data_IF_022667280048
#
_entry.id   IF_022667280048
#
_cell.length_a   1.000
_cell.length_b   1.000
_cell.length_c   1.000
_cell.angle_alpha   90.00
_cell.angle_beta   90.00
_cell.angle_gamma   90.00
#
_symmetry.space_group_name_H-M   'P 1'
#
loop_
_entity.id
_entity.type
_entity.pdbx_description
1 polymer ?
#
# COMPACT_ATOMS: atom_id res chain seq x y z
N UNK A 1 -12.30 48.49 6.85
CA UNK A 1 -13.65 47.74 5.89
C UNK A 1 -12.54 46.39 4.83
N UNK A 2 -12.68 45.16 4.93
CA UNK A 2 -12.35 44.01 4.10
C UNK A 2 -13.47 43.94 2.58
N UNK A 3 -12.59 43.96 1.97
CA UNK A 3 -12.74 43.97 0.31
C UNK A 3 -14.03 43.16 -0.19
N UNK A 4 -15.14 43.24 -0.76
CA UNK A 4 -16.36 42.42 -1.23
C UNK A 4 -15.40 41.27 -1.46
N UNK A 5 -13.85 40.70 -2.27
CA UNK A 5 -13.69 39.28 -2.13
C UNK A 5 -12.48 38.81 -1.37
N UNK A 6 -12.23 39.50 -0.78
CA UNK A 6 -11.91 38.90 1.36
C UNK A 6 -12.79 38.60 1.85
N UNK A 7 -13.40 38.99 1.89
CA UNK A 7 -14.96 38.47 2.70
C UNK A 7 -15.75 37.16 2.02
N UNK A 8 -15.38 37.10 0.77
CA UNK A 8 -16.27 35.74 0.12
C UNK A 8 -14.99 34.40 0.60
N UNK A 9 -14.02 35.05 0.04
CA UNK A 9 -12.50 33.93 0.23
C UNK A 9 -12.49 33.75 1.90
N UNK A 10 -12.84 34.74 2.74
CA UNK A 10 -12.88 34.10 4.24
C UNK A 10 -13.84 33.49 4.73
N UNK A 11 -15.29 33.38 3.98
CA UNK A 11 -16.66 32.51 4.58
C UNK A 11 -16.15 31.20 3.59
N UNK A 12 -14.93 31.30 2.82
CA UNK A 12 -15.53 29.91 1.83
C UNK A 12 -14.20 29.20 1.78
N UNK A 13 -13.09 29.85 2.63
CA UNK A 13 -11.95 29.14 2.94
C UNK A 13 -11.49 29.86 4.17
N UNK A 14 -11.88 29.04 5.13
CA UNK A 14 -11.28 29.92 6.76
C UNK A 14 -9.58 29.59 7.19
N UNK A 15 -9.21 28.85 6.52
CA UNK A 15 -8.01 28.74 6.63
C UNK A 15 -7.03 29.81 5.48
N UNK A 16 -7.36 30.17 4.46
CA UNK A 16 -6.63 31.40 3.88
C UNK A 16 -6.21 32.45 4.84
N UNK A 17 -5.03 32.88 4.67
CA UNK A 17 -4.27 33.55 5.08
C UNK A 17 -3.71 35.07 4.45
N UNK A 18 -3.50 34.59 3.00
CA UNK A 18 -3.23 36.00 1.99
C UNK A 18 -2.62 35.40 0.81
N UNK A 19 -3.10 36.07 -0.51
CA UNK A 19 -2.50 35.69 -1.47
C UNK A 19 -1.49 36.63 -2.36
N UNK A 20 -0.43 35.97 -2.65
CA UNK A 20 0.52 37.09 -3.54
C UNK A 20 0.51 36.76 -5.07
N UNK A 21 0.46 37.75 -5.90
CA UNK A 21 0.46 38.00 -7.27
C UNK A 21 1.91 37.44 -7.57
N UNK A 22 2.23 36.43 -8.21
CA UNK A 22 3.67 36.18 -9.08
C UNK A 22 3.92 36.77 -10.28
N UNK A 23 2.18 36.28 -11.29
CA UNK A 23 2.76 37.04 -12.75
C UNK A 23 1.16 37.20 -12.99
N UNK A 24 1.32 37.89 -13.97
CA UNK A 24 -0.41 37.93 -14.87
C UNK A 24 -1.15 37.34 -14.70
N UNK A 25 -0.86 35.83 -14.73
CA UNK A 25 -1.74 34.76 -14.30
C UNK A 25 -1.39 33.73 -13.00
N UNK A 26 -0.42 34.25 -12.37
CA UNK A 26 0.14 33.23 -11.47
C UNK A 26 -0.22 33.62 -9.86
N UNK A 27 -0.87 33.00 -8.78
CA UNK A 27 -0.80 33.95 -7.86
C UNK A 27 -0.81 32.59 -6.46
N UNK A 28 0.74 33.16 -5.87
CA UNK A 28 0.43 32.18 -4.59
C UNK A 28 -0.62 32.36 -3.44
N UNK A 29 -1.03 31.50 -2.62
CA UNK A 29 -1.88 31.08 -1.50
C UNK A 29 -1.58 30.71 -0.62
N UNK A 30 -1.21 31.66 0.16
CA UNK A 30 -0.96 31.01 1.90
C UNK A 30 -2.27 30.83 2.88
N UNK A 31 -2.17 29.54 3.00
CA UNK A 31 -3.18 28.55 4.06
C UNK A 31 -2.47 28.07 5.13
N UNK A 32 -3.31 28.34 6.52
CA UNK A 32 -3.13 28.22 7.73
C UNK A 32 -3.05 26.59 7.66
N UNK A 33 -2.35 25.79 8.05
CA UNK A 33 -2.42 24.80 8.32
C UNK A 33 -3.25 24.24 9.67
N UNK A 34 -4.23 22.97 8.86
CA UNK A 34 -5.37 22.66 9.84
C UNK A 34 -4.58 21.67 10.67
N UNK A 35 -4.26 22.01 11.66
CA UNK A 35 -3.87 21.35 12.93
C UNK A 35 -4.72 20.46 13.65
N UNK A 36 -5.12 19.37 13.69
CA UNK A 36 -6.18 18.79 14.35
C UNK A 36 -5.42 17.95 15.54
N UNK A 37 -5.64 18.66 17.06
CA UNK A 37 -5.28 18.36 18.11
C UNK A 37 -5.49 17.05 18.98
N UNK A 38 -5.04 15.85 18.91
CA UNK A 38 -5.55 14.68 19.57
C UNK A 38 -5.26 15.07 20.61
N UNK A 39 -5.93 14.81 21.84
CA UNK A 39 -5.69 14.49 23.28
C UNK A 39 -5.77 12.87 23.87
N UNK A 40 -6.10 12.50 23.05
CA UNK A 40 -6.09 10.56 23.55
C UNK A 40 -5.13 10.12 21.86
N UNK A 41 -4.42 9.09 23.23
CA UNK A 41 -4.02 7.76 21.96
C UNK A 41 -5.24 6.99 21.23
N UNK A 42 -6.51 6.99 21.74
CA UNK A 42 -7.65 6.55 20.42
C UNK A 42 -8.47 7.42 19.40
N UNK A 43 -8.27 8.46 20.12
CA UNK A 43 -8.69 9.64 18.69
C UNK A 43 -7.62 10.18 17.80
N UNK A 44 -6.41 9.62 17.89
CA UNK A 44 -5.31 9.46 17.21
C UNK A 44 -5.34 8.24 16.04
N UNK A 45 -5.59 7.39 16.80
CA UNK A 45 -5.96 5.66 16.12
C UNK A 45 -7.09 5.84 15.09
N UNK A 46 -8.11 6.89 15.76
CA UNK A 46 -9.46 6.59 14.97
C UNK A 46 -9.13 7.59 13.36
N UNK A 47 -8.52 8.78 13.49
CA UNK A 47 -7.99 9.38 12.87
C UNK A 47 -7.30 8.56 11.42
N UNK A 48 -6.27 8.51 12.35
CA UNK A 48 -5.30 7.54 11.22
C UNK A 48 -5.83 6.38 10.58
N UNK A 49 -6.43 5.63 10.80
CA UNK A 49 -7.31 4.51 10.29
C UNK A 49 -8.62 4.90 9.37
N UNK A 50 -9.49 5.87 9.76
CA UNK A 50 -10.41 6.58 8.76
C UNK A 50 -9.14 7.41 7.07
N UNK A 51 -8.05 8.24 7.87
CA UNK A 51 -7.43 8.44 6.57
C UNK A 51 -7.04 7.70 6.13
N UNK A 52 -6.50 6.45 6.36
CA UNK A 52 -5.91 5.33 5.32
C UNK A 52 -7.34 4.31 4.84
N UNK A 53 -8.23 4.40 5.56
CA UNK A 53 -9.25 3.66 4.46
C UNK A 53 -9.89 4.78 3.38
N UNK A 54 -10.11 5.69 3.44
CA UNK A 54 -9.97 6.67 2.53
C UNK A 54 -9.53 6.79 1.27
N UNK A 55 -7.79 6.34 1.92
CA UNK A 55 -6.83 6.52 0.37
C UNK A 55 -6.99 4.98 -0.51
N UNK A 56 -7.34 3.77 1.00
CA UNK A 56 -7.33 2.86 0.23
C UNK A 56 -8.66 2.80 -0.63
N UNK A 57 -9.82 2.98 -0.36
CA UNK A 57 -10.49 3.37 -1.43
C UNK A 57 -10.86 4.32 -2.64
N UNK A 58 -10.20 5.40 -1.97
CA UNK A 58 -9.83 6.33 -3.91
C UNK A 58 -8.80 5.42 -4.24
N UNK A 59 -7.69 5.01 -4.00
CA UNK A 59 -7.05 4.09 -4.94
C UNK A 59 -7.90 2.93 -6.19
N UNK A 60 -8.34 1.94 -4.80
CA UNK A 60 -9.25 1.11 -5.75
C UNK A 60 -9.86 1.13 -6.48
N UNK A 61 -11.15 2.36 -6.09
CA UNK A 61 -12.34 2.82 -6.77
C UNK A 61 -11.54 4.07 -8.32
N UNK A 62 -10.87 4.97 -7.47
CA UNK A 62 -10.61 5.93 -8.45
C UNK A 62 -9.31 6.11 -9.49
N UNK A 63 -8.45 4.79 -9.12
CA UNK A 63 -7.60 4.23 -9.96
C UNK A 63 -7.66 3.19 -10.24
N UNK A 64 -7.45 1.67 -9.52
CA UNK A 64 -7.64 0.24 -9.96
C UNK A 64 -8.80 0.23 -10.75
N UNK A 65 -10.12 0.19 -10.26
CA UNK A 65 -11.10 0.27 -11.06
C UNK A 65 -11.31 0.27 -13.01
N UNK A 66 -10.52 1.55 -12.87
CA UNK A 66 -10.95 2.79 -13.65
C UNK A 66 -9.45 2.15 -15.16
N UNK A 67 -8.60 1.78 -14.75
CA UNK A 67 -7.31 1.24 -15.86
C UNK A 67 -6.80 -0.20 -15.37
N UNK A 68 -7.42 -0.73 -14.53
CA UNK A 68 -7.11 -2.20 -14.52
C UNK A 68 -8.37 -3.94 -14.64
N UNK A 69 -8.05 -4.62 -15.19
CA UNK A 69 -9.08 -5.79 -15.61
C UNK A 69 -9.29 -6.50 -14.14
N UNK A 70 -10.40 -6.04 -13.38
CA UNK A 70 -10.84 -6.77 -12.62
C UNK A 70 -11.13 -8.28 -11.94
N UNK A 71 -11.05 -8.45 -13.83
CA UNK A 71 -10.86 -10.10 -13.80
C UNK A 71 -9.65 -10.95 -13.06
N UNK A 72 -8.65 -9.81 -13.12
CA UNK A 72 -6.98 -10.45 -13.88
C UNK A 72 -6.22 -9.93 -11.95
N UNK A 73 -7.07 -9.79 -10.88
CA UNK A 73 -6.52 -9.56 -9.60
C UNK A 73 -7.62 -9.49 -8.45
N UNK A 74 -6.57 -9.92 -7.39
CA UNK A 74 -7.40 -10.20 -6.15
C UNK A 74 -6.83 -9.95 -4.50
N UNK A 75 -7.44 -9.02 -3.95
CA UNK A 75 -7.08 -8.58 -2.70
C UNK A 75 -7.09 -9.91 -1.90
N UNK A 76 -5.56 -10.44 -1.59
CA UNK A 76 -5.70 -10.84 -0.65
C UNK A 76 -5.66 -10.76 0.88
N UNK A 77 -4.72 -9.92 1.47
CA UNK A 77 -4.38 -9.39 2.79
C UNK A 77 -4.64 -8.08 2.49
N UNK A 78 -5.48 -7.18 3.58
CA UNK A 78 -5.19 -5.65 3.59
C UNK A 78 -4.84 -5.12 5.84
N UNK A 79 -3.98 -4.68 5.84
CA UNK A 79 -3.88 -4.26 7.10
C UNK A 79 -3.64 -2.55 7.02
N UNK A 80 -3.33 -1.90 8.23
CA UNK A 80 -3.29 -0.46 8.35
C UNK A 80 -2.43 0.19 7.26
N UNK A 81 -1.15 -0.32 7.47
CA UNK A 81 -0.14 -0.13 6.30
C UNK A 81 0.32 -0.46 5.44
N UNK A 82 -0.62 -1.37 4.49
CA UNK A 82 -0.16 -2.82 3.64
C UNK A 82 -1.49 -3.08 3.05
N UNK A 83 -1.26 -3.81 1.85
CA UNK A 83 -2.54 -3.95 1.31
C UNK A 83 -1.46 -5.01 0.29
N UNK A 84 -1.71 -6.16 0.30
CA UNK A 84 -1.37 -7.73 -0.64
C UNK A 84 -2.36 -8.04 -1.90
N UNK A 85 -1.90 -8.37 -2.99
CA UNK A 85 -2.57 -7.81 -4.46
C UNK A 85 -2.28 -8.91 -5.12
N UNK A 86 -2.70 -10.21 -5.37
CA UNK A 86 -2.57 -11.17 -6.19
C UNK A 86 -3.05 -10.78 -7.90
N UNK A 87 -2.43 -10.97 -8.77
CA UNK A 87 -2.37 -10.38 -9.97
C UNK A 87 -2.48 -11.58 -11.25
N UNK A 88 -3.02 -12.33 -11.76
CA UNK A 88 -3.29 -13.13 -13.19
C UNK A 88 -2.30 -12.36 -14.23
N UNK A 89 -0.70 -12.53 -13.83
CA UNK A 89 -0.01 -11.95 -14.80
C UNK A 89 0.47 -12.80 -16.05
N UNK A 90 1.34 -12.47 -17.03
CA UNK A 90 1.38 -13.17 -18.25
C UNK A 90 2.17 -14.11 -17.64
N UNK A 91 2.21 -15.02 -18.13
CA UNK A 91 3.08 -16.50 -17.54
C UNK A 91 4.49 -16.67 -18.27
N UNK A 92 4.74 -15.56 -19.01
CA UNK A 92 5.97 -15.81 -20.01
C UNK A 92 6.68 -14.74 -19.25
N UNK A 93 6.45 -13.72 -18.30
CA UNK A 93 7.00 -12.59 -17.79
C UNK A 93 7.38 -13.09 -16.27
N UNK A 94 8.54 -12.10 -15.73
CA UNK A 94 8.36 -12.03 -14.30
C UNK A 94 7.73 -11.32 -13.52
N UNK A 95 7.78 -11.62 -12.55
CA UNK A 95 6.65 -10.96 -10.92
C UNK A 95 7.29 -9.36 -10.67
N UNK A 96 8.23 -8.67 -11.80
CA UNK A 96 8.60 -7.87 -11.91
C UNK A 96 7.25 -6.75 -13.03
N UNK A 97 7.34 -7.40 -13.64
CA UNK A 97 5.69 -6.75 -14.64
C UNK A 97 5.06 -6.22 -13.82
N UNK A 98 4.72 -6.15 -12.72
CA UNK A 98 3.55 -5.98 -11.45
C UNK A 98 1.91 -5.09 -12.47
N UNK A 99 1.28 -4.45 -12.52
CA UNK A 99 0.11 -4.44 -13.42
C UNK A 99 0.38 -4.08 -14.72
N UNK A 100 1.30 -4.31 -15.27
CA UNK A 100 1.71 -3.59 -16.74
C UNK A 100 0.61 -5.00 -17.41
N UNK A 101 0.63 -6.34 -17.40
CA UNK A 101 0.04 -7.44 -17.89
C UNK A 101 -1.70 -6.73 -17.92
N UNK A 102 -1.92 -6.76 -17.14
CA UNK A 102 -3.85 -5.69 -16.71
C UNK A 102 -3.80 -4.82 -16.91
N UNK A 103 -3.12 -3.88 -16.93
CA UNK A 103 -3.80 -2.32 -17.43
C UNK A 103 -4.27 -2.78 -18.43
N UNK A 104 -5.89 -2.37 -18.81
CA UNK A 104 -7.01 -2.07 -19.62
C UNK A 104 -6.66 -0.70 -20.30
N UNK A 105 -6.89 0.42 -19.66
CA UNK A 105 -6.30 1.96 -19.73
C UNK A 105 -5.30 2.07 -19.55
N UNK A 106 -3.93 2.30 -20.35
CA UNK A 106 -3.01 2.55 -20.69
C UNK A 106 -2.92 4.32 -20.50
N UNK A 107 -3.26 4.91 -21.22
CA UNK A 107 -3.50 6.44 -21.24
C UNK A 107 -3.92 6.94 -19.52
N UNK A 108 -5.02 6.51 -19.49
CA UNK A 108 -5.62 6.59 -18.14
C UNK A 108 -4.38 6.31 -16.94
N UNK A 109 -3.93 4.96 -17.00
CA UNK A 109 -2.80 5.01 -16.13
C UNK A 109 -1.70 5.86 -15.92
N UNK A 110 -0.79 5.70 -17.10
CA UNK A 110 0.29 6.67 -17.64
C UNK A 110 0.24 8.25 -17.00
N UNK A 111 -1.31 8.58 -17.04
CA UNK A 111 -1.66 10.42 -16.98
C UNK A 111 -1.72 10.11 -14.97
N UNK A 112 -2.00 8.97 -14.23
CA UNK A 112 -2.36 9.69 -13.07
C UNK A 112 -1.79 8.05 -12.27
N UNK A 113 -0.48 7.45 -13.12
CA UNK A 113 0.29 6.81 -11.86
C UNK A 113 0.96 7.38 -11.05
N UNK A 114 1.96 8.15 -11.13
CA UNK A 114 2.80 8.95 -10.23
C UNK A 114 1.44 10.06 -9.28
N UNK A 115 0.33 10.16 -9.57
CA UNK A 115 -0.39 10.43 -8.35
C UNK A 115 -0.80 9.54 -6.86
N UNK A 116 -0.43 7.92 -7.42
CA UNK A 116 -0.46 7.03 -6.29
C UNK A 116 0.54 6.41 -5.89
N UNK A 117 1.22 6.38 -7.13
CA UNK A 117 2.70 5.59 -6.96
C UNK A 117 3.88 6.56 -6.87
N UNK A 118 4.86 6.55 -5.72
CA UNK A 118 5.88 6.94 -5.72
C UNK A 118 6.83 6.86 -6.46
N UNK A 119 7.77 7.76 -7.44
CA UNK A 119 8.68 7.99 -8.51
C UNK A 119 10.02 7.79 -7.27
N UNK A 120 10.50 7.17 -7.23
CA UNK A 120 11.87 7.10 -6.67
C UNK A 120 13.34 8.28 -7.43
N UNK A 121 13.11 8.46 -8.84
CA UNK A 121 13.30 9.07 -9.75
C UNK A 121 13.39 10.37 -9.75
N UNK A 122 12.57 10.96 -8.97
CA UNK A 122 11.51 12.30 -8.56
C UNK A 122 11.86 12.68 -7.15
N UNK A 123 12.67 13.66 -7.35
CA UNK A 123 13.79 14.11 -6.21
C UNK A 123 12.99 14.40 -4.77
N UNK A 124 14.11 14.09 -3.68
CA UNK A 124 13.59 14.52 -1.83
C UNK A 124 12.45 14.60 -1.57
N UNK A 125 11.64 15.48 -2.61
CA UNK A 125 9.92 16.23 -2.57
C UNK A 125 8.71 14.96 -2.91
N UNK A 126 9.65 13.55 -3.69
CA UNK A 126 8.24 12.82 -3.75
C UNK A 126 8.85 11.53 -2.54
N UNK A 127 9.64 11.68 -2.61
CA UNK A 127 10.14 10.15 -1.44
C UNK A 127 9.29 10.26 -0.20
N UNK A 128 8.55 11.63 0.11
CA UNK A 128 7.83 11.62 1.48
C UNK A 128 6.63 11.85 0.92
N UNK A 129 5.54 11.49 -0.13
CA UNK A 129 4.08 12.07 0.20
C UNK A 129 3.10 11.62 1.27
N UNK A 130 2.78 12.43 2.18
CA UNK A 130 2.39 11.16 3.07
C UNK A 130 0.98 10.35 2.76
N UNK A 131 0.68 10.32 1.65
CA UNK A 131 -0.41 9.78 1.38
C UNK A 131 -0.45 8.89 -0.09
N UNK A 132 0.90 8.19 -1.01
CA UNK A 132 1.60 7.72 -1.66
C UNK A 132 1.68 6.08 -1.84
N UNK A 133 1.33 5.07 -2.41
CA UNK A 133 1.85 3.90 -2.27
C UNK A 133 2.92 3.58 -3.13
N UNK A 134 3.71 2.79 -1.67
CA UNK A 134 5.33 2.34 -2.11
C UNK A 134 5.60 0.92 -2.16
N UNK A 135 6.09 0.24 -3.39
CA UNK A 135 5.97 -1.21 -3.67
C UNK A 135 6.87 -1.76 -2.63
N UNK A 136 6.90 -2.67 -1.38
CA UNK A 136 7.62 -2.86 -0.73
C UNK A 136 8.10 -4.15 -1.39
N UNK A 137 7.34 -5.21 -1.35
CA UNK A 137 7.71 -6.75 -2.15
C UNK A 137 6.84 -6.74 -3.01
N UNK A 138 7.73 -7.61 -4.15
CA UNK A 138 6.71 -8.81 -5.06
C UNK A 138 7.60 -9.89 -4.87
N UNK A 139 6.86 -10.97 -5.42
CA UNK A 139 6.86 -12.22 -5.29
C UNK A 139 5.89 -13.04 -6.48
N UNK A 140 6.15 -14.06 -6.82
CA UNK A 140 5.08 -14.88 -7.57
C UNK A 140 3.97 -16.06 -6.40
N UNK A 141 4.65 -16.39 -5.54
CA UNK A 141 3.04 -16.63 -5.02
C UNK A 141 3.33 -16.48 -3.49
N UNK A 142 1.74 -16.15 -2.88
CA UNK A 142 1.66 -15.72 -1.66
C UNK A 142 0.18 -16.20 -0.82
N UNK A 143 0.85 -17.34 -0.17
CA UNK A 143 -0.12 -17.91 1.18
C UNK A 143 -0.38 -17.29 1.93
N UNK A 144 -1.76 -17.10 2.53
CA UNK A 144 -2.22 -16.16 4.02
C UNK A 144 -3.19 -17.14 4.45
N UNK A 145 -2.72 -17.20 5.70
CA UNK A 145 -3.74 -17.60 6.57
C UNK A 145 -4.77 -16.97 7.87
N UNK A 146 -4.50 -15.80 7.45
CA UNK A 146 -5.00 -14.79 8.44
C UNK A 146 -3.86 -13.52 7.98
N UNK A 147 -4.95 -12.47 9.02
CA UNK A 147 -4.21 -10.78 9.08
C UNK A 147 -2.47 -11.24 9.49
N UNK A 148 -1.72 -10.44 9.17
CA UNK A 148 -0.05 -10.56 9.97
C UNK A 148 0.44 -12.66 9.63
N UNK A 149 -0.54 -13.05 9.34
CA UNK A 149 0.25 -14.52 8.99
C UNK A 149 0.14 -14.90 7.47
N UNK A 150 1.01 -14.71 6.76
CA UNK A 150 1.20 -14.97 5.62
C UNK A 150 2.37 -15.19 5.08
N UNK A 151 2.85 -16.01 4.06
CA UNK A 151 4.35 -16.32 3.60
C UNK A 151 4.30 -16.38 1.76
N UNK A 152 5.53 -15.72 1.75
CA UNK A 152 5.42 -15.27 -0.25
C UNK A 152 6.77 -15.57 -0.36
N UNK A 153 6.78 -15.91 -1.59
CA UNK A 153 7.95 -16.49 -2.39
C UNK A 153 8.34 -15.46 -3.45
N UNK A 154 9.57 -14.73 -2.99
CA UNK A 154 10.29 -13.74 -3.65
C UNK A 154 11.11 -13.87 -4.83
N UNK A 155 11.82 -15.31 -5.10
CA UNK A 155 12.72 -15.47 -5.60
C UNK A 155 12.32 -17.28 -6.55
N UNK A 156 12.75 -17.19 -8.05
CA UNK A 156 12.18 -18.74 -8.57
C UNK A 156 14.00 -18.74 -8.90
N UNK A 157 14.92 -19.10 -7.98
CA UNK A 157 16.18 -20.36 -8.25
C UNK A 157 15.76 -21.20 -9.56
N UNK A 158 16.61 -21.48 -10.21
CA UNK A 158 16.45 -22.91 -10.99
C UNK A 158 16.43 -23.64 -10.12
N UNK A 159 15.51 -24.75 -10.69
CA UNK A 159 15.71 -26.46 -9.90
C UNK A 159 15.57 -26.78 -8.41
N UNK A 160 17.11 -26.31 -8.12
CA UNK A 160 17.50 -26.63 -5.97
C UNK A 160 17.07 -26.20 -5.06
N UNK A 161 16.75 -24.46 -5.08
CA UNK A 161 16.42 -23.89 -4.12
C UNK A 161 15.44 -22.96 -4.18
N UNK A 162 14.08 -23.24 -3.31
CA UNK A 162 13.24 -21.99 -2.96
C UNK A 162 13.72 -21.01 -1.66
N UNK A 163 13.85 -19.89 -1.66
CA UNK A 163 14.05 -19.15 -0.32
C UNK A 163 12.69 -17.89 0.15
N UNK A 164 12.20 -18.77 1.24
CA UNK A 164 10.73 -18.39 2.02
C UNK A 164 10.86 -17.09 2.90
N UNK A 165 10.30 -16.20 2.12
CA UNK A 165 10.46 -15.14 3.27
C UNK A 165 9.15 -15.10 4.08
N UNK A 166 9.62 -16.09 5.26
CA UNK A 166 8.54 -16.02 6.08
C UNK A 166 8.40 -14.91 7.15
N UNK A 167 7.64 -13.99 6.97
CA UNK A 167 6.97 -13.20 8.13
C UNK A 167 6.29 -13.18 9.04
N UNK A 168 6.41 -14.72 10.43
CA UNK A 168 5.36 -14.48 11.15
C UNK A 168 5.66 -13.45 12.07
N UNK A 169 4.48 -12.67 12.60
CA UNK A 169 4.18 -12.06 13.80
C UNK A 169 3.21 -12.75 14.55
N UNK A 170 3.43 -13.90 14.78
CA UNK A 170 2.74 -14.63 16.03
C UNK A 170 3.60 -14.91 17.12
N UNK A 171 2.60 -14.28 18.16
CA UNK A 171 3.36 -13.81 19.26
C UNK A 171 2.46 -14.33 20.56
N UNK A 172 3.26 -15.67 20.68
CA UNK A 172 2.48 -16.96 21.71
C UNK A 172 3.29 -17.15 23.01
N UNK A 173 2.71 -15.50 24.08
CA UNK A 173 2.60 -15.14 25.04
C UNK A 173 2.59 -16.25 26.16
N UNK A 174 1.83 -17.55 25.66
CA UNK A 174 1.69 -18.71 26.72
C UNK A 174 2.56 -19.86 26.86
N UNK A 175 3.72 -20.20 25.88
CA UNK A 175 4.88 -20.88 25.08
C UNK A 175 6.03 -20.47 25.83
N UNK A 176 6.54 -19.33 26.21
CA UNK A 176 7.45 -18.72 26.75
C UNK A 176 7.88 -19.07 27.38
N UNK A 177 7.27 -19.94 28.39
CA UNK A 177 7.67 -20.48 29.87
C UNK A 177 8.57 -21.72 30.17
N UNK A 178 8.49 -22.30 28.74
CA UNK A 178 9.15 -23.72 28.51
C UNK A 178 10.34 -23.80 27.87
N UNK A 179 10.71 -22.55 27.89
CA UNK A 179 12.33 -22.39 27.08
C UNK A 179 12.64 -23.43 25.89
N UNK A 180 11.65 -23.58 25.21
CA UNK A 180 11.12 -24.30 23.54
C UNK A 180 11.57 -23.18 22.85
N UNK A 181 12.75 -22.99 21.93
CA UNK A 181 12.62 -22.27 20.44
C UNK A 181 11.50 -22.76 19.64
N UNK A 182 10.15 -22.05 20.24
CA UNK A 182 8.74 -22.83 19.48
C UNK A 182 8.93 -21.61 18.35
N UNK A 183 9.04 -20.88 17.95
CA UNK A 183 9.40 -19.56 16.79
C UNK A 183 10.28 -20.52 15.81
N UNK A 184 11.54 -21.18 16.30
CA UNK A 184 12.12 -22.40 15.18
C UNK A 184 11.46 -23.41 14.71
N UNK A 185 10.87 -23.92 15.53
CA UNK A 185 10.54 -25.62 15.48
C UNK A 185 9.02 -25.30 13.71
N UNK A 186 7.90 -24.30 14.68
CA UNK A 186 7.05 -23.56 14.25
C UNK A 186 7.46 -23.60 12.62
N UNK A 187 8.64 -22.11 12.64
CA UNK A 187 8.72 -22.21 11.12
C UNK A 187 9.65 -23.05 10.55
N UNK A 188 10.25 -24.26 10.82
CA UNK A 188 10.96 -26.07 10.09
C UNK A 188 9.61 -26.28 10.03
N UNK A 189 8.61 -26.33 10.47
CA UNK A 189 7.56 -27.49 10.20
C UNK A 189 6.37 -26.49 9.34
N UNK A 190 6.03 -25.32 9.24
CA UNK A 190 5.50 -24.43 9.10
C UNK A 190 5.93 -24.55 7.19
N UNK A 191 7.52 -24.30 6.76
CA UNK A 191 8.15 -24.06 6.02
C UNK A 191 8.14 -25.35 4.48
N UNK A 192 8.36 -26.38 6.12
CA UNK A 192 8.24 -27.93 5.56
C UNK A 192 6.85 -28.47 4.62
N UNK A 193 5.38 -27.93 5.54
CA UNK A 193 4.19 -27.90 5.09
C UNK A 193 3.93 -27.17 3.73
N UNK A 194 4.48 -25.57 3.67
CA UNK A 194 4.13 -25.09 2.31
C UNK A 194 5.05 -25.33 1.31
N UNK A 195 6.33 -25.68 1.72
CA UNK A 195 6.70 -26.52 0.09
C UNK A 195 6.06 -27.58 -0.24
N UNK A 196 5.65 -28.89 0.67
CA UNK A 196 5.03 -29.54 0.24
C UNK A 196 3.50 -29.38 -0.56
N UNK A 197 2.56 -28.58 -0.38
CA UNK A 197 1.68 -27.90 -0.36
C UNK A 197 1.85 -27.33 -1.91
N UNK A 198 2.62 -26.34 -2.11
CA UNK A 198 3.45 -25.93 -3.23
C UNK A 198 4.24 -26.62 -4.17
N UNK A 199 4.43 -27.78 -3.86
CA UNK A 199 5.23 -28.81 -4.70
C UNK A 199 3.81 -29.97 -5.39
N UNK A 200 3.01 -30.41 -4.47
CA UNK A 200 1.97 -31.36 -4.72
C UNK A 200 0.56 -31.30 -5.16
N UNK A 201 0.74 -30.06 -6.36
CA UNK A 201 -0.14 -29.82 -6.86
C UNK A 201 -1.83 -29.77 -6.29
N UNK A 202 -1.52 -29.64 -5.23
CA UNK A 202 -2.79 -29.38 -4.69
C UNK A 202 -3.44 -27.90 -4.65
N UNK A 203 -2.73 -27.33 -5.52
CA UNK A 203 -2.87 -25.33 -4.75
C UNK A 203 -2.75 -25.40 -6.36
N UNK A 204 -3.19 -26.25 -7.56
CA UNK A 204 -3.61 -25.94 -8.78
C UNK A 204 -4.85 -25.89 -9.27
#
# INVERSE_FOLDING_TARGET
>A
MLDQADTFIAQHHPNHIGTRQISANTFAVQIKPKTATFFTSLQLGVFTLDNAKYWYLNYICNFMYKCLDRKRFHFVLANTDSIYIAIADDPAKDCHQQFEAIVTDKQFYYQHVNQYFLDSNKGIYDYKRILGFGIENKGYELTSLGPKCYSMIVHKWSNEKQQYEFKPKITFKALEQLHIDWHAIWKAIFEAGIKFACESKLCK
#
